data_IF_290283801232
#
_entry.id   IF_290283801232
#
_cell.length_a   1.000
_cell.length_b   1.000
_cell.length_c   1.000
_cell.angle_alpha   90.00
_cell.angle_beta   90.00
_cell.angle_gamma   90.00
#
_symmetry.space_group_name_H-M   'P 1'
#
loop_
_entity.id
_entity.type
_entity.pdbx_description
1 polymer ?
#
# COMPACT_ATOMS: atom_id res chain seq x y z
N UNK A 1 17.72 -18.25 -5.11
CA UNK A 1 16.38 -18.76 -4.46
C UNK A 1 16.12 -17.87 -3.63
N UNK A 2 15.09 -17.23 -2.69
CA UNK A 2 15.02 -16.75 -1.65
C UNK A 2 14.94 -15.29 -1.33
N UNK A 3 14.24 -14.26 -1.57
CA UNK A 3 13.87 -13.19 -1.24
C UNK A 3 12.90 -12.80 -1.01
N UNK A 4 12.01 -13.46 -2.26
CA UNK A 4 11.01 -13.19 -2.67
C UNK A 4 10.04 -13.65 -1.52
N UNK A 5 9.91 -14.85 -1.77
CA UNK A 5 9.24 -15.69 -0.41
C UNK A 5 9.13 -14.90 0.58
N UNK A 6 10.21 -14.80 1.34
CA UNK A 6 10.27 -14.60 2.60
C UNK A 6 9.47 -12.75 2.54
N UNK A 7 9.48 -11.90 1.68
CA UNK A 7 8.84 -10.71 1.75
C UNK A 7 7.21 -11.27 1.81
N UNK A 8 6.53 -12.01 0.86
CA UNK A 8 5.76 -12.16 0.20
C UNK A 8 5.11 -13.14 1.56
N UNK A 9 5.78 -14.28 2.39
CA UNK A 9 5.27 -14.51 3.61
C UNK A 9 5.47 -13.59 4.65
N UNK A 10 6.08 -12.46 4.77
CA UNK A 10 6.01 -11.13 5.73
C UNK A 10 4.94 -10.55 5.62
N UNK A 11 4.49 -9.99 4.40
CA UNK A 11 3.05 -9.69 3.94
C UNK A 11 2.09 -10.55 4.57
N UNK A 12 2.20 -11.68 4.25
CA UNK A 12 1.19 -12.28 4.82
C UNK A 12 0.55 -12.90 6.37
N UNK A 13 2.33 -12.94 6.69
CA UNK A 13 2.02 -12.98 8.60
C UNK A 13 0.92 -11.71 9.06
N UNK A 14 1.22 -10.80 8.52
CA UNK A 14 0.79 -9.77 8.96
C UNK A 14 -0.84 -9.40 8.67
N UNK A 15 -1.01 -9.83 7.39
CA UNK A 15 -2.26 -10.16 6.67
C UNK A 15 -3.43 -10.59 8.02
N UNK A 16 -2.55 -12.08 8.48
CA UNK A 16 -3.14 -12.46 9.11
C UNK A 16 -3.10 -12.02 10.54
N UNK A 17 -2.40 -11.40 11.19
CA UNK A 17 -2.37 -10.66 12.84
C UNK A 17 -3.64 -9.54 12.37
N UNK A 18 -3.76 -9.15 11.41
CA UNK A 18 -4.34 -7.65 11.09
C UNK A 18 -6.08 -8.49 11.13
N UNK A 19 -6.59 -9.72 10.29
CA UNK A 19 -7.85 -9.97 10.20
C UNK A 19 -8.00 -10.93 11.51
N UNK A 20 -6.96 -11.19 12.50
CA UNK A 20 -7.64 -11.59 13.50
C UNK A 20 -7.96 -10.59 14.43
N UNK A 21 -8.51 -9.11 14.54
CA UNK A 21 -8.81 -8.05 15.13
C UNK A 21 -9.44 -7.42 14.12
N UNK A 22 -10.34 -7.88 13.50
CA UNK A 22 -11.92 -7.63 12.64
C UNK A 22 -11.33 -6.62 11.58
N UNK A 23 -10.15 -6.56 11.13
CA UNK A 23 -10.15 -5.75 9.86
C UNK A 23 -10.61 -6.76 8.42
N UNK A 24 -11.49 -6.68 7.70
CA UNK A 24 -11.38 -7.28 6.35
C UNK A 24 -10.18 -7.35 6.04
N UNK A 25 -10.22 -8.59 4.79
CA UNK A 25 -8.76 -8.40 3.92
C UNK A 25 -8.79 -7.58 3.07
N UNK A 26 -9.97 -7.05 2.30
CA UNK A 26 -10.34 -6.26 1.39
C UNK A 26 -9.58 -4.56 1.69
N UNK A 27 -10.59 -4.36 2.77
CA UNK A 27 -9.90 -2.95 3.49
C UNK A 27 -8.55 -3.14 4.02
N UNK A 28 -7.67 -4.19 4.59
CA UNK A 28 -6.50 -4.24 4.45
C UNK A 28 -5.29 -4.15 3.06
N UNK A 29 -5.83 -4.70 2.13
CA UNK A 29 -5.31 -4.83 0.59
C UNK A 29 -5.54 -3.34 0.18
N UNK A 30 -6.53 -2.51 0.37
CA UNK A 30 -6.83 -1.33 0.43
C UNK A 30 -6.19 -0.27 1.02
N UNK A 31 -5.63 -0.32 1.95
CA UNK A 31 -4.51 0.25 3.16
C UNK A 31 -2.80 -0.03 2.82
N UNK A 32 -2.54 -1.29 2.66
CA UNK A 32 -1.64 -1.33 2.23
C UNK A 32 -1.06 -1.05 0.59
N UNK A 33 -1.56 -0.73 0.00
CA UNK A 33 -1.37 -1.05 -1.40
C UNK A 33 -1.29 1.26 -1.18
N UNK A 34 -2.43 2.25 -0.43
CA UNK A 34 -1.95 3.26 -0.31
C UNK A 34 -0.42 3.75 0.06
N UNK A 35 -0.37 2.46 0.84
CA UNK A 35 1.27 2.90 1.79
C UNK A 35 1.97 2.29 0.82
N UNK A 36 2.07 1.88 0.23
CA UNK A 36 3.35 0.65 -0.65
C UNK A 36 3.35 2.28 -2.15
N UNK A 37 2.41 2.65 -2.26
CA UNK A 37 2.50 3.60 -3.21
C UNK A 37 2.51 5.15 -3.36
N UNK A 38 2.76 5.16 -1.50
CA UNK A 38 3.81 6.01 -1.31
C UNK A 38 5.08 5.96 -0.73
N UNK A 39 5.66 4.59 -0.68
CA UNK A 39 6.79 4.15 0.10
C UNK A 39 7.86 4.15 -1.63
N UNK A 40 6.93 3.95 -2.92
CA UNK A 40 7.42 3.81 -3.90
C UNK A 40 7.77 5.36 -4.61
N UNK A 41 6.73 5.80 -4.39
CA UNK A 41 6.64 7.24 -4.83
C UNK A 41 7.94 7.83 -4.23
N UNK A 42 8.73 7.64 -2.73
CA UNK A 42 9.09 8.26 -2.30
C UNK A 42 10.75 7.56 -2.80
N UNK A 43 10.93 6.31 -3.01
CA UNK A 43 11.62 5.60 -3.58
C UNK A 43 12.44 5.62 -5.03
N UNK A 44 11.47 6.19 -5.88
CA UNK A 44 11.59 6.79 -7.30
C UNK A 44 11.69 8.33 -7.16
N UNK A 45 11.91 8.60 -6.44
CA UNK A 45 12.02 10.26 -6.14
C UNK A 45 13.28 10.42 -6.10
N UNK A 46 14.12 9.70 -5.32
CA UNK A 46 15.83 9.36 -5.24
C UNK A 46 16.39 9.05 -5.72
N UNK A 47 17.56 9.14 -6.00
CA UNK A 47 18.56 8.27 -6.67
C UNK A 47 18.91 6.41 -6.66
N UNK A 48 18.39 6.28 -8.00
CA UNK A 48 19.07 6.35 -9.30
C UNK A 48 18.20 7.07 -10.36
N UNK A 49 17.08 6.54 -9.63
CA UNK A 49 15.67 7.11 -10.70
C UNK A 49 14.88 8.15 -10.67
N UNK A 50 15.34 9.33 -9.59
CA UNK A 50 14.85 10.95 -9.66
C UNK A 50 13.63 11.48 -10.11
N UNK A 51 12.58 10.51 -9.99
CA UNK A 51 11.21 10.32 -10.71
C UNK A 51 10.50 10.98 -10.19
N UNK A 52 10.28 12.46 -9.68
CA UNK A 52 9.24 12.64 -8.68
C UNK A 52 8.19 13.24 -8.88
N UNK A 53 7.16 12.37 -8.33
CA UNK A 53 5.93 12.46 -8.58
C UNK A 53 5.37 13.55 -7.70
N UNK A 54 5.83 14.48 -6.53
CA UNK A 54 5.57 15.81 -6.26
C UNK A 54 4.49 15.94 -5.20
N UNK A 55 4.58 14.69 -4.33
CA UNK A 55 3.99 14.16 -3.28
C UNK A 55 4.43 15.51 -2.08
N UNK A 56 3.50 16.13 -1.74
CA UNK A 56 3.66 17.15 -0.54
C UNK A 56 4.34 16.54 0.51
N UNK A 57 5.53 17.72 0.68
CA UNK A 57 6.57 17.22 1.80
C UNK A 57 5.94 16.57 2.90
N UNK A 58 4.96 17.65 3.47
CA UNK A 58 3.99 17.27 4.64
C UNK A 58 2.99 15.85 5.01
N UNK A 59 3.20 15.63 3.69
CA UNK A 59 2.19 14.02 3.30
C UNK A 59 2.49 12.40 2.64
N UNK A 60 4.42 13.21 2.31
CA UNK A 60 5.02 11.94 1.65
C UNK A 60 5.20 11.00 2.89
N UNK A 61 6.08 9.96 2.47
CA UNK A 61 6.43 8.86 3.16
C UNK A 61 7.24 9.24 4.37
N UNK A 62 8.12 9.75 4.26
CA UNK A 62 8.84 10.53 5.49
C UNK A 62 8.28 10.98 6.84
N UNK A 63 7.12 11.84 6.27
CA UNK A 63 6.17 12.23 7.15
C UNK A 63 5.25 11.34 8.11
N UNK A 64 5.28 10.27 7.33
CA UNK A 64 4.28 9.09 8.12
C UNK A 64 5.10 8.35 8.54
N UNK A 65 6.26 7.72 8.20
CA UNK A 65 7.35 6.47 8.56
C UNK A 65 7.92 7.46 10.08
N UNK A 66 8.02 8.37 10.26
CA UNK A 66 8.47 9.16 11.38
C UNK A 66 7.86 9.05 12.39
N UNK A 67 5.97 8.92 11.89
CA UNK A 67 5.49 8.70 13.59
C UNK A 67 4.74 7.97 14.14
N UNK A 68 4.13 7.83 15.66
CA UNK A 68 3.71 6.78 16.21
C UNK A 68 2.52 7.10 17.04
N UNK A 69 2.14 5.89 17.49
CA UNK A 69 0.65 6.11 18.08
C UNK A 69 -0.27 7.15 17.63
N UNK A 70 -1.24 8.08 18.29
CA UNK A 70 -2.01 8.45 17.80
C UNK A 70 -2.07 9.58 17.06
N UNK A 71 -0.86 10.22 17.05
CA UNK A 71 0.11 10.95 16.04
C UNK A 71 -0.06 10.16 14.73
N UNK A 72 0.44 8.69 14.69
CA UNK A 72 0.29 8.37 13.24
C UNK A 72 -0.62 7.75 12.75
N UNK A 73 -1.77 7.96 13.61
CA UNK A 73 -3.12 7.43 12.89
C UNK A 73 -3.85 8.97 12.63
N UNK A 74 -3.49 9.66 13.43
CA UNK A 74 -4.26 11.12 12.94
C UNK A 74 -3.36 12.08 11.49
N UNK A 75 -1.91 11.93 11.53
CA UNK A 75 -1.46 11.74 10.05
C UNK A 75 -2.06 11.38 9.24
N UNK A 76 -1.89 10.06 9.38
CA UNK A 76 -2.31 9.16 8.27
C UNK A 76 -3.43 9.53 7.76
N UNK A 77 -4.56 9.91 8.48
CA UNK A 77 -6.38 10.42 8.22
C UNK A 77 -6.32 11.37 7.69
N UNK A 78 -5.29 12.14 8.13
CA UNK A 78 -5.21 13.73 7.47
C UNK A 78 -4.51 13.07 5.47
N UNK A 79 -3.60 12.35 5.82
CA UNK A 79 -2.69 12.36 4.75
C UNK A 79 -3.83 12.06 3.41
N UNK A 80 -4.46 10.67 3.87
CA UNK A 80 -5.23 10.43 2.98
C UNK A 80 -6.32 11.42 2.34
N UNK A 81 -7.20 12.34 3.61
CA UNK A 81 -7.86 13.26 3.10
C UNK A 81 -7.52 14.14 1.87
N UNK A 82 -6.15 14.68 2.41
CA UNK A 82 -5.49 15.56 1.61
C UNK A 82 -4.74 15.27 0.32
N UNK A 83 -4.26 14.57 0.44
CA UNK A 83 -4.18 13.66 -1.05
C UNK A 83 -5.24 13.27 -2.24
N UNK A 84 -6.45 12.39 -1.78
CA UNK A 84 -7.36 12.47 -2.18
C UNK A 84 -8.55 14.15 -2.54
N UNK A 85 -7.86 15.20 -2.17
CA UNK A 85 -7.89 16.27 -2.77
C UNK A 85 -7.22 17.19 -3.97
N UNK A 86 -6.17 16.60 -4.03
CA UNK A 86 -5.15 17.16 -5.35
C UNK A 86 -6.20 16.80 -6.08
N UNK A 87 -5.45 17.34 -7.48
CA UNK A 87 -5.69 16.88 -8.79
C UNK A 87 -4.70 16.06 -9.72
N UNK A 88 -5.29 15.75 -10.45
CA UNK A 88 -4.75 14.46 -11.63
C UNK A 88 -4.56 13.08 -10.35
N UNK A 89 -3.82 12.28 -11.00
CA UNK A 89 -3.32 11.06 -10.55
C UNK A 89 -3.67 10.72 -8.89
N UNK A 90 -2.83 11.56 -8.16
CA UNK A 90 -3.05 11.75 -6.84
C UNK A 90 -4.37 11.78 -6.00
N UNK A 91 -5.00 12.94 -6.32
CA UNK A 91 -6.78 12.93 -6.39
C UNK A 91 -7.12 11.40 -6.87
N UNK A 92 -6.94 10.78 -7.80
CA UNK A 92 -7.86 9.60 -8.52
C UNK A 92 -7.59 8.61 -7.58
N UNK A 93 -5.85 8.26 -7.29
CA UNK A 93 -5.72 7.72 -6.58
C UNK A 93 -6.42 7.51 -5.12
N UNK A 94 -6.19 8.43 -4.14
CA UNK A 94 -6.54 8.71 -2.93
C UNK A 94 -8.04 9.22 -3.01
N UNK A 95 -8.67 9.07 -3.66
CA UNK A 95 -10.29 9.54 -3.85
C UNK A 95 -11.36 8.75 -2.88
N UNK A 96 -11.75 9.62 -1.77
CA UNK A 96 -12.31 9.53 -0.58
C UNK A 96 -11.47 8.27 0.01
N UNK A 97 -10.59 8.34 0.28
CA UNK A 97 -9.65 6.97 0.81
C UNK A 97 -10.24 7.46 2.57
N UNK A 98 -9.78 6.20 3.24
CA UNK A 98 -10.24 6.21 4.37
C UNK A 98 -9.73 5.01 5.49
N UNK A 99 -9.30 5.57 6.60
CA UNK A 99 -8.44 4.99 7.27
C UNK A 99 -9.26 3.49 7.38
N UNK A 100 -8.84 2.47 7.56
CA UNK A 100 -9.31 1.00 7.93
C UNK A 100 -8.79 0.72 9.02
N UNK A 101 -7.73 0.66 9.40
CA UNK A 101 -6.90 0.39 10.45
C UNK A 101 -7.02 1.27 11.65
N UNK A 102 -7.90 0.68 12.51
CA UNK A 102 -8.03 1.64 13.86
C UNK A 102 -7.09 1.47 14.53
N UNK A 103 -6.45 0.69 14.84
CA UNK A 103 -5.36 0.53 15.99
C UNK A 103 -4.01 0.85 15.37
N UNK A 104 -3.43 2.06 16.81
CA UNK A 104 -2.52 2.66 15.89
C UNK A 104 -1.12 1.72 16.00
N UNK A 105 -1.27 1.01 16.81
CA UNK A 105 0.14 -0.14 17.11
C UNK A 105 0.05 -1.25 15.21
N UNK A 106 -0.87 -1.33 15.24
CA UNK A 106 -1.33 -1.96 13.76
C UNK A 106 -0.65 -1.62 12.89
N UNK A 107 -1.53 -0.42 12.33
CA UNK A 107 -1.31 1.10 11.28
C UNK A 107 0.61 1.07 11.62
N UNK A 108 1.32 0.99 12.57
CA UNK A 108 2.62 1.21 13.20
C UNK A 108 3.05 0.22 12.50
N UNK A 109 2.94 -0.98 13.04
CA UNK A 109 3.68 -2.44 12.70
C UNK A 109 3.52 -2.39 11.06
N UNK A 110 2.83 -2.43 10.36
CA UNK A 110 2.53 -1.96 8.74
C UNK A 110 3.30 -0.84 8.04
N UNK A 111 3.03 0.45 8.86
CA UNK A 111 4.30 1.38 8.35
C UNK A 111 5.82 0.61 8.38
N UNK A 112 6.09 0.34 9.35
CA UNK A 112 7.85 -0.70 9.54
C UNK A 112 7.80 -1.57 8.19
N UNK A 113 7.21 -2.16 8.37
CA UNK A 113 7.00 -3.60 7.67
C UNK A 113 7.25 -3.55 6.25
N UNK A 114 6.21 -1.85 5.11
CA UNK A 114 6.80 -1.94 4.46
C UNK A 114 8.27 -0.98 4.49
N UNK A 115 8.54 0.09 5.44
CA UNK A 115 9.50 0.74 5.29
C UNK A 115 10.77 0.01 5.58
N UNK A 116 10.70 -0.92 5.91
CA UNK A 116 12.09 -2.11 6.01
C UNK A 116 12.74 -2.71 4.91
N UNK A 117 11.76 -2.76 3.66
CA UNK A 117 11.97 -3.22 2.40
C UNK A 117 11.89 -2.03 1.19
N UNK A 118 13.01 -2.46 0.50
CA UNK A 118 13.61 -1.78 -0.73
C UNK A 118 12.36 -2.04 -1.87
N UNK A 119 11.50 -1.53 -2.12
CA UNK A 119 10.14 -1.99 -3.25
C UNK A 119 10.61 -2.35 -5.11
N UNK A 120 11.20 -0.94 -4.95
CA UNK A 120 11.64 -0.46 -6.46
C UNK A 120 12.59 -1.41 -6.77
N UNK A 121 13.83 -1.94 -5.82
CA UNK A 121 14.73 -2.77 -6.42
C UNK A 121 14.37 -4.27 -6.38
N UNK A 122 12.66 -4.55 -6.32
CA UNK A 122 12.24 -5.38 -6.18
C UNK A 122 11.96 -5.80 -7.78
N UNK A 123 12.34 -7.13 -8.83
CA UNK A 123 12.10 -7.38 -10.15
C UNK A 123 10.30 -7.54 -9.92
N UNK A 124 9.74 -7.01 -11.32
CA UNK A 124 8.69 -6.79 -11.90
C UNK A 124 8.03 -8.48 -11.68
N UNK A 125 8.36 -9.15 -12.15
CA UNK A 125 7.70 -10.50 -11.29
C UNK A 125 7.64 -10.81 -9.64
N UNK A 126 8.64 -10.41 -8.92
CA UNK A 126 8.04 -10.91 -7.67
C UNK A 126 6.94 -9.59 -7.09
N UNK A 127 7.05 -8.42 -7.54
CA UNK A 127 6.09 -7.71 -7.15
C UNK A 127 4.42 -8.13 -7.86
N UNK A 128 4.56 -8.43 -8.68
CA UNK A 128 3.80 -9.38 -9.89
C UNK A 128 3.20 -10.50 -8.75
N UNK A 129 4.11 -11.25 -8.38
CA UNK A 129 3.56 -12.77 -7.45
C UNK A 129 3.09 -12.17 -6.22
N UNK A 130 3.42 -11.28 -5.48
CA UNK A 130 2.92 -10.42 -4.38
C UNK A 130 1.34 -10.05 -4.35
N UNK A 131 0.74 -9.46 -5.52
CA UNK A 131 0.08 -8.65 -5.53
C UNK A 131 -1.18 -9.85 -6.25
N UNK A 132 -0.73 -10.46 -6.75
CA UNK A 132 -1.69 -11.70 -7.31
C UNK A 132 -1.65 -12.88 -6.07
N UNK A 133 -1.13 -13.14 -5.25
CA UNK A 133 -1.12 -13.79 -4.16
C UNK A 133 -2.39 -13.12 -3.21
N UNK A 134 -1.73 -11.67 -2.93
CA UNK A 134 -2.92 -10.86 -2.05
C UNK A 134 -4.13 -10.98 -2.66
N UNK A 135 -4.48 -11.02 -3.86
CA UNK A 135 -5.42 -11.17 -4.65
C UNK A 135 -6.46 -12.27 -4.33
N UNK A 136 -5.27 -13.67 -4.56
CA UNK A 136 -6.10 -14.81 -4.27
C UNK A 136 -6.46 -14.90 -3.15
N UNK A 137 -5.65 -14.78 -2.17
CA UNK A 137 -6.16 -14.67 -0.85
C UNK A 137 -7.70 -14.09 -0.21
N UNK A 138 -7.86 -12.68 -0.56
CA UNK A 138 -8.97 -11.86 -0.45
C UNK A 138 -10.05 -12.33 -1.18
N UNK A 139 -9.92 -13.23 -2.11
CA UNK A 139 -11.54 -13.98 -3.02
C UNK A 139 -11.34 -15.48 -2.01
N UNK A 140 -10.53 -16.20 -1.18
CA UNK A 140 -10.86 -17.17 -0.54
C UNK A 140 -10.89 -16.93 0.79
N UNK A 141 -11.12 -15.69 1.20
CA UNK A 141 -11.97 -15.27 2.64
C UNK A 141 -13.19 -15.01 2.26
N UNK A 142 -13.52 -14.02 1.27
CA UNK A 142 -14.44 -13.75 0.47
C UNK A 142 -15.49 -15.15 0.10
N UNK A 143 -16.42 -16.09 1.00
CA UNK A 143 -16.74 -16.84 0.57
C UNK A 143 -17.57 -16.92 -0.66
N UNK A 144 -17.23 -16.68 -2.23
CA UNK A 144 -17.78 -16.72 -2.96
C UNK A 144 -17.39 -16.93 -4.19
N UNK A 145 -17.52 -17.83 -4.65
CA UNK A 145 -16.77 -18.51 -5.62
C UNK A 145 -16.61 -18.06 -7.13
N UNK A 146 -16.12 -17.02 -6.78
CA UNK A 146 -16.20 -15.58 -7.55
C UNK A 146 -14.61 -15.68 -8.06
N UNK A 147 -13.74 -15.56 -9.47
CA UNK A 147 -12.61 -15.26 -9.29
C UNK A 147 -12.02 -13.91 -9.09
N UNK A 148 -10.35 -14.32 -7.85
CA UNK A 148 -10.10 -12.73 -7.05
C UNK A 148 -9.89 -11.87 -8.55
N UNK A 149 -10.43 -10.69 -8.12
CA UNK A 149 -10.57 -9.88 -8.99
C UNK A 149 -10.37 -8.13 -8.37
N UNK A 150 -9.45 -7.25 -8.61
CA UNK A 150 -8.67 -6.24 -7.86
C UNK A 150 -10.66 -5.22 -7.78
N UNK A 151 -9.79 -4.83 -6.40
CA UNK A 151 -11.24 -3.68 -5.94
C UNK A 151 -11.33 -2.83 -6.84
N UNK A 152 -12.76 -2.18 -6.93
CA UNK A 152 -12.53 -1.16 -8.16
C UNK A 152 -12.03 0.00 -8.22
N UNK A 153 -11.77 0.41 -6.56
CA UNK A 153 -10.64 1.68 -6.58
C UNK A 153 -9.09 1.29 -7.32
N UNK A 154 -8.50 0.05 -6.74
CA UNK A 154 -7.63 -0.56 -7.59
C UNK A 154 -7.36 -0.80 -8.80
N UNK A 155 -8.60 -1.15 -9.56
CA UNK A 155 -8.59 -1.43 -10.89
C UNK A 155 -8.83 -0.32 -12.01
N UNK A 156 -9.44 0.76 -11.24
CA UNK A 156 -9.96 1.72 -12.19
C UNK A 156 -8.92 2.76 -12.17
N UNK A 157 -7.84 3.16 -10.53
CA UNK A 157 -6.87 4.24 -10.45
C UNK A 157 -5.59 3.65 -10.38
N UNK A 158 -5.31 2.26 -9.84
CA UNK A 158 -3.80 1.87 -9.66
C UNK A 158 -3.75 1.04 -10.69
N UNK A 159 -4.20 0.34 -11.14
CA UNK A 159 -3.80 -0.79 -12.53
C UNK A 159 -2.96 -0.06 -13.66
N UNK A 160 -3.71 1.13 -13.85
CA UNK A 160 -2.65 1.79 -14.86
C UNK A 160 -1.83 2.92 -14.43
N UNK A 161 -2.03 3.40 -13.13
CA UNK A 161 -0.36 4.13 -13.04
C UNK A 161 0.83 2.58 -12.39
N UNK A 162 0.28 1.71 -11.87
CA UNK A 162 1.03 0.92 -11.34
C UNK A 162 1.80 -0.15 -12.30
N UNK A 163 1.06 -0.79 -13.71
CA UNK A 163 1.95 -1.05 -14.62
C UNK A 163 2.58 0.24 -15.44
N UNK A 164 2.97 1.90 -15.19
CA UNK A 164 3.12 2.97 -15.85
C UNK A 164 4.71 2.52 -14.71
N UNK A 165 4.48 2.50 -13.79
CA UNK A 165 5.59 2.42 -12.48
C UNK A 165 6.42 0.87 -12.42
N UNK A 166 5.71 -0.22 -13.15
CA UNK A 166 6.32 -1.32 -13.25
C UNK A 166 6.97 -1.98 -14.58
N UNK A 167 6.39 -0.99 -15.71
CA UNK A 167 6.97 -1.20 -17.02
C UNK A 167 8.26 -0.60 -17.31
N UNK A 168 8.16 0.41 -16.67
CA UNK A 168 9.02 1.49 -17.14
C UNK A 168 9.97 2.35 -16.00
#
# INVERSE_FOLDING_TARGET
>A
MSNTASIVQKVWSFCNVLRDDGVGYGDYLEQLTFLLFLKMADEYGKPPYNRDIKIPSQYNWESLASKRGAELETHYVTLLRELGKEKGMLGEIFFKAQNRIQDPAKLYKVVQMINDENWVMMGADVKGDIYEGLLEKNAEDTKSGVKPSLPPIMRRNLLPQWTTLIIW
#
